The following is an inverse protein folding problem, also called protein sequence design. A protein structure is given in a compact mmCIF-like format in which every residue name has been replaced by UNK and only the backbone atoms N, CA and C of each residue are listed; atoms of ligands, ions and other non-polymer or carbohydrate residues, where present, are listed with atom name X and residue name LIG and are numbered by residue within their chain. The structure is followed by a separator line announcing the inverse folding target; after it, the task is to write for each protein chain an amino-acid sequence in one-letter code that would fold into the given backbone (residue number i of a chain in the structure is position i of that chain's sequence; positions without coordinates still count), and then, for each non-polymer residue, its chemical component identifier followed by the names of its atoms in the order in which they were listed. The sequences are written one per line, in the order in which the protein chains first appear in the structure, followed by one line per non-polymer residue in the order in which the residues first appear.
data_IF_995581027560
#
_entry.id   IF_995581027560
#
_cell.length_a   1.000
_cell.length_b   1.000
_cell.length_c   1.000
_cell.angle_alpha   90.00
_cell.angle_beta   90.00
_cell.angle_gamma   90.00
#
_symmetry.space_group_name_H-M   'P 1'
#
loop_
_entity.id
_entity.type
_entity.pdbx_description
1 polymer ?
#
# COMPACT_ATOMS: atom_id res chain seq x y z
N UNK A 1 -13.79 -6.20 8.76
CA UNK A 1 -13.92 -6.10 8.02
C UNK A 1 -14.17 -5.83 6.66
N UNK A 2 -14.40 -4.99 5.79
CA UNK A 2 -15.23 -4.17 4.39
C UNK A 2 -13.97 -4.67 3.33
N UNK A 3 -14.48 -5.11 2.17
CA UNK A 3 -13.31 -5.18 1.30
C UNK A 3 -13.86 -4.40 0.30
N UNK A 4 -12.93 -3.50 -0.90
CA UNK A 4 -13.48 -2.73 -1.64
C UNK A 4 -12.97 -3.06 -2.72
N UNK A 5 -13.65 -2.78 -3.69
CA UNK A 5 -12.91 -3.03 -5.30
C UNK A 5 -12.29 -1.46 -5.73
N UNK A 6 -11.68 -1.56 -5.96
CA UNK A 6 -10.61 0.20 -6.55
C UNK A 6 -9.59 -0.13 -7.56
N UNK A 7 -10.07 1.19 -8.54
CA UNK A 7 -8.93 1.79 -9.29
C UNK A 7 -7.75 2.76 -8.76
N UNK A 8 -6.39 2.24 -9.06
CA UNK A 8 -5.23 2.75 -8.88
C UNK A 8 -5.93 4.52 -9.71
N UNK A 9 -5.07 4.80 -8.62
CA UNK A 9 -4.82 6.03 -8.90
C UNK A 9 -3.31 6.69 -9.35
N UNK A 10 -2.37 6.69 -8.29
CA UNK A 10 -1.25 6.66 -8.01
C UNK A 10 -0.15 5.56 -6.64
N UNK A 11 0.90 5.08 -7.25
CA UNK A 11 1.16 4.96 -5.83
C UNK A 11 1.59 5.85 -5.37
N UNK A 12 2.10 6.60 -3.99
CA UNK A 12 2.62 7.72 -3.32
C UNK A 12 4.30 7.15 -2.88
N UNK A 13 4.05 5.94 -1.89
CA UNK A 13 5.20 5.58 -1.53
C UNK A 13 5.36 3.62 -1.36
N UNK A 14 5.65 3.47 -0.82
CA UNK A 14 5.90 1.67 -0.97
C UNK A 14 4.76 1.17 -0.31
N UNK A 15 4.32 1.93 0.62
CA UNK A 15 3.19 1.46 1.90
C UNK A 15 1.66 2.66 1.84
N UNK A 16 2.09 3.43 0.94
CA UNK A 16 0.92 4.31 0.72
C UNK A 16 0.59 4.35 -0.97
N UNK A 17 -0.91 3.92 -1.49
CA UNK A 17 -1.68 3.95 -2.86
C UNK A 17 -2.46 5.02 -2.31
N UNK A 18 -3.21 5.99 -3.46
CA UNK A 18 -4.05 6.75 -3.74
C UNK A 18 -5.25 6.09 -4.80
N UNK A 19 -6.46 5.65 -4.42
CA UNK A 19 -7.13 4.79 -5.12
C UNK A 19 -9.08 5.68 -5.32
N UNK A 20 -9.63 4.92 -6.36
CA UNK A 20 -10.89 5.34 -6.07
C UNK A 20 -11.54 4.04 -6.02
N UNK A 21 -12.05 4.01 -4.85
CA UNK A 21 -13.02 3.08 -4.11
C UNK A 21 -14.13 2.89 -4.87
N UNK A 22 -14.58 1.56 -5.41
CA UNK A 22 -16.59 1.49 -5.67
C UNK A 22 -16.96 0.76 -4.77
N UNK A 23 -17.74 1.75 -3.85
CA UNK A 23 -19.06 1.85 -2.79
C UNK A 23 -20.34 0.76 -3.93
N UNK A 24 -20.08 0.72 -4.74
CA UNK A 24 -21.55 -0.24 -5.38
C UNK A 24 -22.54 0.94 -6.07
N UNK A 25 -23.31 1.02 -6.49
CA UNK A 25 -24.32 1.88 -7.30
C UNK A 25 -23.89 2.71 -7.94
N UNK A 26 -22.80 2.78 -8.62
CA UNK A 26 -21.64 4.00 -9.37
C UNK A 26 -21.51 4.88 -8.60
N UNK A 27 -21.28 4.67 -7.26
CA UNK A 27 -20.38 5.64 -6.52
C UNK A 27 -19.09 5.48 -6.23
N UNK A 28 -18.07 6.47 -6.21
CA UNK A 28 -17.22 6.33 -6.19
C UNK A 28 -16.02 7.19 -5.37
N UNK A 29 -15.25 6.61 -4.22
CA UNK A 29 -14.64 7.55 -3.33
C UNK A 29 -13.04 7.65 -3.82
N UNK A 30 -12.52 8.71 -3.61
CA UNK A 30 -11.39 8.68 -3.86
C UNK A 30 -11.02 8.72 -2.09
N UNK A 31 -9.76 7.89 -2.17
CA UNK A 31 -9.46 7.61 -0.82
C UNK A 31 -7.80 7.35 -0.83
N UNK A 32 -6.85 8.45 -0.09
CA UNK A 32 -5.71 7.59 0.26
C UNK A 32 -5.36 6.68 1.43
N UNK A 33 -5.11 5.19 0.86
CA UNK A 33 -4.88 3.94 1.63
C UNK A 33 -3.22 3.84 2.10
N UNK A 34 -3.24 4.07 3.50
CA UNK A 34 -1.97 3.57 3.80
C UNK A 34 -2.20 2.12 4.42
N UNK A 35 -0.90 1.35 4.06
CA UNK A 35 -1.12 -0.80 4.49
C UNK A 35 -0.78 -0.91 5.24
N UNK A 36 -1.75 -1.49 5.99
CA UNK A 36 -1.76 -1.57 7.40
C UNK A 36 -0.58 -2.89 7.67
N UNK A 37 0.18 -2.53 9.00
CA UNK A 37 1.29 -3.26 9.31
C UNK A 37 2.21 -3.68 8.79
N UNK A 38 2.87 -2.72 8.01
CA UNK A 38 4.18 -2.07 7.29
C UNK A 38 4.27 -0.94 7.57
N UNK A 39 5.76 -1.17 7.46
CA UNK A 39 6.82 0.30 7.33
C UNK A 39 7.90 0.00 6.28
N UNK A 40 7.73 0.65 5.35
CA UNK A 40 8.98 1.32 4.24
C UNK A 40 10.06 2.02 4.24
N UNK A 41 10.85 2.17 3.28
CA UNK A 41 11.89 3.09 3.77
C UNK A 41 11.29 5.04 2.70
N UNK A 42 11.77 5.80 3.31
CA UNK A 42 11.04 6.76 2.69
C UNK A 42 11.26 7.62 1.19
N UNK A 43 10.39 7.56 0.41
CA UNK A 43 10.82 8.05 -0.83
C UNK A 43 11.36 9.61 -1.28
N UNK A 44 10.45 10.11 -0.01
CA UNK A 44 11.49 12.02 -0.39
C UNK A 44 12.29 12.54 0.95
N UNK A 45 12.78 11.44 0.96
CA UNK A 45 13.99 11.76 2.15
C UNK A 45 14.96 12.46 1.78
N UNK A 46 15.72 13.42 2.29
CA UNK A 46 17.39 14.10 1.92
C UNK A 46 18.24 12.96 2.17
N UNK A 47 18.32 12.06 3.06
CA UNK A 47 19.10 10.49 2.77
C UNK A 47 18.75 9.80 1.40
N UNK A 48 19.89 10.13 0.80
CA UNK A 48 20.05 9.39 -0.42
C UNK A 48 19.90 8.18 -0.38
N UNK A 49 20.44 7.20 0.74
CA UNK A 49 20.48 5.76 0.91
C UNK A 49 19.23 5.39 0.87
N UNK A 50 18.25 5.99 2.15
CA UNK A 50 17.06 5.50 2.60
C UNK A 50 16.22 5.68 1.17
N UNK A 51 16.54 6.93 0.81
CA UNK A 51 15.75 7.67 -0.85
C UNK A 51 15.71 6.06 -1.79
N UNK A 52 16.71 5.98 -2.08
CA UNK A 52 17.16 4.99 -2.94
C UNK A 52 16.14 3.23 -2.44
N UNK A 53 16.15 3.25 -1.28
CA UNK A 53 15.60 1.99 -0.57
C UNK A 53 13.81 2.19 -1.10
N UNK A 54 13.45 3.30 -0.44
CA UNK A 54 12.13 3.64 -0.91
C UNK A 54 11.72 4.12 -1.79
N UNK A 55 12.66 4.49 -2.82
CA UNK A 55 11.89 4.35 -4.74
C UNK A 55 12.17 2.68 -4.93
N UNK A 56 12.83 1.68 -4.64
CA UNK A 56 12.94 0.65 -4.57
C UNK A 56 11.98 -0.18 -4.62
N UNK A 57 11.27 0.01 -3.14
CA UNK A 57 9.80 -0.19 -2.62
C UNK A 57 8.69 0.19 -3.46
N UNK A 58 8.57 1.63 -3.83
CA UNK A 58 7.85 1.86 -4.18
C UNK A 58 7.48 1.59 -5.75
N UNK A 59 8.77 1.38 -6.37
CA UNK A 59 8.74 0.86 -7.92
C UNK A 59 8.38 -0.98 -8.15
N UNK A 60 8.68 -1.56 -6.78
CA UNK A 60 8.00 -2.70 -6.54
C UNK A 60 6.13 -3.06 -6.40
N UNK A 61 6.06 -1.93 -5.78
CA UNK A 61 4.55 -2.16 -5.43
C UNK A 61 4.28 -1.85 -6.46
N UNK A 62 4.56 -0.58 -7.40
CA UNK A 62 3.99 -0.56 -8.45
C UNK A 62 4.11 -1.54 -9.87
N UNK A 63 4.59 -2.47 -9.74
CA UNK A 63 4.80 -3.87 -10.43
C UNK A 63 3.73 -4.67 -9.59
N UNK A 64 3.18 -4.99 -8.56
CA UNK A 64 2.99 -5.88 -8.30
C UNK A 64 0.93 -5.53 -8.53
N UNK A 65 0.72 -3.96 -8.78
CA UNK A 65 -0.45 -3.49 -9.02
C UNK A 65 -0.02 -3.48 -10.48
N UNK A 66 0.35 -3.99 -11.26
CA UNK A 66 0.40 -3.05 -12.40
C UNK A 66 -0.50 -4.41 -12.95
N UNK A 67 -1.08 -3.53 -14.03
CA UNK A 67 -2.50 -4.81 -14.54
C UNK A 67 -3.16 -5.76 -13.91
N UNK A 68 -3.06 -5.75 -12.28
CA UNK A 68 -3.71 -6.06 -11.36
C UNK A 68 -5.60 -5.72 -11.15
N UNK A 69 -5.91 -6.85 -10.83
CA UNK A 69 -7.49 -6.50 -10.24
C UNK A 69 -6.80 -6.04 -8.40
N UNK A 70 -7.36 -5.16 -7.90
CA UNK A 70 -6.93 -4.16 -6.83
C UNK A 70 -8.28 -4.38 -5.98
N UNK A 71 -8.19 -4.80 -4.65
CA UNK A 71 -9.02 -4.86 -3.86
C UNK A 71 -8.52 -4.26 -2.56
N UNK A 72 -9.23 -3.58 -1.94
CA UNK A 72 -8.73 -2.97 -0.07
C UNK A 72 -9.64 -3.36 0.46
N UNK A 73 -8.95 -4.27 1.61
CA UNK A 73 -9.80 -4.91 2.87
C UNK A 73 -9.15 -3.93 4.22
N UNK A 74 -10.02 -3.07 4.32
CA UNK A 74 -10.17 -1.84 5.37
C UNK A 74 -9.84 -2.04 6.71
N UNK A 75 -9.34 -1.70 7.26
CA UNK A 75 -9.52 -1.83 8.45
C UNK A 75 -10.48 -0.72 8.95
N UNK A 76 -10.87 -1.35 10.68
CA UNK A 76 -12.15 -0.45 11.13
C UNK A 76 -11.43 0.50 12.18
N UNK A 77 -9.78 0.34 11.82
CA UNK A 77 -9.09 1.62 12.79
C UNK A 77 -9.27 2.60 11.35
N UNK A 78 -9.08 3.99 12.02
CA UNK A 78 -8.68 5.56 11.07
C UNK A 78 -7.35 5.47 11.00
N UNK A 79 -6.75 5.59 9.96
CA UNK A 79 -4.96 5.93 10.14
C UNK A 79 -5.19 7.59 10.18
N UNK A 80 -3.92 7.75 10.76
CA UNK A 80 -3.91 9.38 10.76
C UNK A 80 -4.22 10.29 9.97
N UNK A 81 -4.52 11.41 9.86
CA UNK A 81 -5.24 12.51 8.51
C UNK A 81 -5.98 12.04 7.85
N UNK A 82 -6.93 11.30 8.23
CA UNK A 82 -8.01 10.49 7.50
C UNK A 82 -7.68 9.63 6.62
N UNK A 83 -6.41 9.25 6.46
CA UNK A 83 -6.31 7.87 5.36
C UNK A 83 -6.75 6.76 5.92
N UNK A 84 -6.88 5.55 5.44
CA UNK A 84 -7.44 4.42 5.35
C UNK A 84 -6.30 3.78 5.61
N UNK A 85 -6.71 2.95 6.49
CA UNK A 85 -6.22 1.47 6.89
C UNK A 85 -6.23 0.44 6.34
N UNK A 86 -5.76 -0.28 5.52
CA UNK A 86 -5.74 -1.77 5.07
C UNK A 86 -4.98 -2.74 4.18
N UNK A 87 -5.37 -3.57 3.79
CA UNK A 87 -4.90 -4.42 3.06
C UNK A 87 -4.91 -4.42 1.87
N UNK A 88 -3.72 -4.47 0.52
CA UNK A 88 -4.34 -4.10 -0.70
C UNK A 88 -3.31 -5.51 -0.85
N UNK A 89 -4.78 -6.18 -1.79
CA UNK A 89 -4.86 -7.49 -2.68
C UNK A 89 -4.98 -7.33 -4.00
N UNK A 90 -3.94 -7.43 -4.51
CA UNK A 90 -3.81 -8.17 -6.14
C UNK A 90 -3.68 -9.09 -6.77
N UNK A 91 -4.50 -8.92 -7.78
CA UNK A 91 -5.09 -10.45 -8.26
C UNK A 91 -4.67 -10.24 -9.77
N UNK A 92 -4.03 -10.87 -10.28
CA UNK A 92 -3.16 -10.88 -11.37
C UNK A 92 -4.33 -11.43 -12.53
N UNK A 93 -3.50 -11.44 -13.69
CA UNK A 93 -4.48 -12.30 -14.69
C UNK A 93 -4.50 -13.55 -14.97
N UNK A 94 -4.09 -14.35 -14.31
CA UNK A 94 -3.76 -16.28 -14.08
C UNK A 94 -4.36 -16.15 -12.58
N UNK A 95 -5.00 -15.11 -11.98
CA UNK A 95 -5.86 -14.98 -10.96
C UNK A 95 -5.31 -15.51 -9.75
N UNK A 96 -3.85 -15.20 -9.74
CA UNK A 96 -3.05 -15.11 -8.28
C UNK A 96 -3.39 -14.22 -7.74
N UNK A 97 -4.06 -14.91 -6.49
CA UNK A 97 -3.96 -13.44 -5.19
C UNK A 97 -3.06 -13.08 -4.79
N UNK A 98 -2.17 -11.90 -4.52
CA UNK A 98 -0.69 -11.66 -3.47
C UNK A 98 -1.90 -10.78 -2.95
N UNK A 99 -1.22 -11.05 -1.44
CA UNK A 99 -1.13 -9.60 -0.33
C UNK A 99 0.09 -8.91 -0.74
N UNK A 100 -0.40 -7.97 -1.12
CA UNK A 100 1.28 -6.97 -1.16
C UNK A 100 1.55 -6.50 -0.07
N UNK A 101 1.03 -6.45 1.25
CA UNK A 101 1.81 -6.05 2.73
C UNK A 101 2.23 -6.95 2.80
N UNK A 102 2.14 -8.35 2.75
CA UNK A 102 3.32 -9.11 2.93
C UNK A 102 4.06 -9.81 2.11
N UNK A 103 3.86 -9.35 0.77
CA UNK A 103 4.68 -9.77 -0.54
C UNK A 103 5.89 -8.42 -0.36
N UNK A 104 5.70 -7.54 0.12
CA UNK A 104 7.02 -6.48 0.34
C UNK A 104 7.70 -6.79 1.83
N UNK A 105 7.00 -7.14 2.87
CA UNK A 105 7.94 -7.53 3.92
C UNK A 105 8.65 -9.09 3.76
N UNK A 106 8.14 -9.79 2.91
CA UNK A 106 8.93 -10.95 2.56
C UNK A 106 10.18 -10.80 1.66
N UNK A 107 10.00 -9.75 0.82
CA UNK A 107 11.01 -9.32 -0.40
C UNK A 107 11.92 -8.31 0.56
N UNK A 108 11.82 -8.07 1.67
CA UNK A 108 12.71 -6.90 1.83
C UNK A 108 12.37 -5.56 1.95
N UNK A 109 11.43 -5.14 1.36
CA UNK A 109 10.81 -3.49 0.83
C UNK A 109 10.48 -3.08 1.67
N UNK A 110 9.38 -3.90 2.67
CA UNK A 110 9.29 -3.41 4.26
C UNK A 110 9.25 -4.13 5.20
N UNK A 111 9.18 -3.32 6.60
CA UNK A 111 9.02 -4.49 7.67
C UNK A 111 8.03 -4.03 8.45
N UNK A 112 7.52 -5.49 9.23
CA UNK A 112 6.33 -5.25 10.26
C UNK A 112 6.32 -3.66 10.82
N UNK A 113 5.38 -3.24 10.84
CA UNK A 113 4.75 -1.66 11.97
C UNK A 113 3.57 -1.89 12.62
N UNK A 114 3.66 -1.85 13.60
CA UNK A 114 2.14 -1.73 14.13
C UNK A 114 1.98 -0.52 15.13
N UNK A 115 2.39 0.54 14.96
CA UNK A 115 2.47 1.82 15.54
C UNK A 115 3.71 2.00 16.51
N UNK A 116 4.14 3.00 16.64
CA UNK A 116 4.96 3.40 18.06
C UNK A 116 6.17 3.83 17.60
N UNK A 117 7.69 3.72 17.45
CA UNK A 117 8.68 4.77 17.11
C UNK A 117 9.34 3.73 16.51
N UNK A 118 9.24 4.71 14.99
CA UNK A 118 9.42 4.11 13.80
C UNK A 118 11.67 3.91 13.96
N UNK A 119 12.19 2.96 13.90
CA UNK A 119 13.37 2.59 14.02
C UNK A 119 14.17 3.18 12.62
N UNK A 120 15.39 3.66 12.56
CA UNK A 120 15.90 3.93 11.05
C UNK A 120 16.08 2.80 10.07
N UNK A 121 16.03 3.52 9.30
CA UNK A 121 16.64 2.22 8.10
C UNK A 121 17.86 1.71 7.76
N UNK A 122 18.77 2.90 8.69
CA UNK A 122 20.37 2.64 7.74
C UNK A 122 21.11 2.93 9.09
#
# INVERSE_FOLDING_TARGET
MFDYRCKLLRVVDGDTIDVNLDLGFNVWHKARVRMLGIDTPESRTRNLEEKALGLASKARLKELLKGAKIEIECSKEKGKFGRVLGIVWATDKESNRINCNDQLCAEGHARPYYGGKKEAWL
#
